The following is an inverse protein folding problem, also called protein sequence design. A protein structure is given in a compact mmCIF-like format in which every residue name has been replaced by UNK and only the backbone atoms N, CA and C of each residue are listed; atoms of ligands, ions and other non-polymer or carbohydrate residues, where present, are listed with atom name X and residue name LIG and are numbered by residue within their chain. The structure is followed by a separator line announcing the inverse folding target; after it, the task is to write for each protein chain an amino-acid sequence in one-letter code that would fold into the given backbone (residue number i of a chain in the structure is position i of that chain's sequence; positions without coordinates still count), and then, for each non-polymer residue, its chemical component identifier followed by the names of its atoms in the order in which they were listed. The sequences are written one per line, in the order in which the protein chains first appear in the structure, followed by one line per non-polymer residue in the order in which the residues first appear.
data_IF_865697385292
#
_entry.id   IF_865697385292
#
_cell.length_a   1.000
_cell.length_b   1.000
_cell.length_c   1.000
_cell.angle_alpha   90.00
_cell.angle_beta   90.00
_cell.angle_gamma   90.00
#
_symmetry.space_group_name_H-M   'P 1'
#
loop_
_entity.id
_entity.type
_entity.pdbx_description
1 polymer ?
#
# COMPACT_ATOMS: atom_id res chain seq x y z
N UNK A 1 48.59 44.99 25.93
CA UNK A 1 48.77 43.65 25.78
C UNK A 1 47.63 42.89 26.02
N UNK A 2 47.21 42.99 27.64
CA UNK A 2 45.99 41.71 28.15
C UNK A 2 45.05 42.04 27.49
N UNK A 3 44.40 43.15 26.79
CA UNK A 3 43.34 42.77 26.48
C UNK A 3 42.94 42.98 24.86
N UNK A 4 44.01 42.90 24.13
CA UNK A 4 43.87 42.65 23.10
C UNK A 4 44.05 40.53 22.92
N UNK A 5 44.91 40.44 23.77
CA UNK A 5 44.81 39.03 24.30
C UNK A 5 43.44 38.42 24.05
N UNK A 6 42.61 39.29 25.09
CA UNK A 6 41.67 38.63 25.13
C UNK A 6 40.42 38.47 24.33
N UNK A 7 40.42 39.56 23.43
CA UNK A 7 39.68 39.75 22.02
C UNK A 7 39.91 38.79 20.98
N UNK A 8 41.33 38.61 20.67
CA UNK A 8 42.00 37.65 19.88
C UNK A 8 41.34 36.22 19.89
N UNK A 9 41.39 35.74 21.65
CA UNK A 9 40.31 34.76 22.28
C UNK A 9 38.99 34.38 21.73
N UNK A 10 38.49 35.64 22.01
CA UNK A 10 36.64 35.49 21.88
C UNK A 10 36.79 35.59 20.35
N UNK A 11 37.39 35.71 19.60
CA UNK A 11 37.47 35.45 18.14
C UNK A 11 37.24 34.33 17.46
N UNK A 12 38.73 33.83 18.63
CA UNK A 12 39.44 31.80 17.76
C UNK A 12 38.00 31.12 18.37
N UNK A 13 36.79 30.97 19.28
CA UNK A 13 35.52 30.75 19.73
C UNK A 13 34.70 30.98 18.53
N UNK A 14 34.54 31.79 17.61
CA UNK A 14 33.46 31.80 17.01
C UNK A 14 33.41 31.10 15.68
N UNK A 15 34.70 30.03 15.38
CA UNK A 15 34.77 29.83 14.37
C UNK A 15 34.58 28.14 14.13
N UNK A 16 34.14 27.42 15.61
CA UNK A 16 34.32 26.19 16.10
C UNK A 16 32.72 25.79 16.00
N UNK A 17 32.03 24.92 15.25
CA UNK A 17 30.78 24.36 15.09
C UNK A 17 29.95 24.86 14.61
N UNK A 18 29.85 25.08 13.21
CA UNK A 18 28.85 24.61 11.97
C UNK A 18 29.09 23.26 11.86
N UNK A 19 28.95 22.39 12.43
CA UNK A 19 28.26 21.02 12.36
C UNK A 19 26.75 21.49 12.08
N UNK A 20 26.94 21.68 10.60
CA UNK A 20 25.61 20.90 9.87
C UNK A 20 25.18 19.50 10.09
N UNK A 21 24.31 19.84 11.02
CA UNK A 21 24.02 17.96 11.22
C UNK A 21 23.07 17.60 9.53
N UNK A 22 23.85 17.52 8.70
CA UNK A 22 23.49 16.77 7.37
C UNK A 22 22.53 15.71 8.07
N UNK A 23 20.89 16.03 7.78
CA UNK A 23 19.95 14.77 8.13
C UNK A 23 20.44 13.42 7.30
N UNK A 24 20.69 12.52 7.75
CA UNK A 24 21.23 11.54 7.03
C UNK A 24 19.69 10.85 6.68
N UNK A 25 19.62 11.18 5.71
CA UNK A 25 18.44 10.41 4.70
C UNK A 25 18.44 8.96 5.09
N UNK A 26 17.15 8.29 5.32
CA UNK A 26 17.53 6.51 4.81
C UNK A 26 17.45 6.19 3.29
N UNK A 27 18.10 5.21 2.81
CA UNK A 27 17.90 5.18 1.38
C UNK A 27 16.15 4.27 1.21
N UNK A 28 16.18 4.15 -0.09
CA UNK A 28 15.28 3.77 -0.30
C UNK A 28 14.74 2.40 0.44
N UNK A 29 13.17 2.67 0.68
CA UNK A 29 13.26 1.34 0.73
C UNK A 29 13.06 -0.03 -0.15
N UNK A 30 13.21 -1.29 0.33
CA UNK A 30 13.49 -2.20 -0.44
C UNK A 30 11.96 -2.85 -0.71
N UNK A 31 10.69 -2.62 -0.81
CA UNK A 31 9.69 -2.42 -1.14
C UNK A 31 8.85 -1.08 -0.80
N UNK A 32 9.27 0.12 -1.94
CA UNK A 32 8.78 0.97 -1.85
C UNK A 32 7.58 1.36 -1.62
N UNK A 33 6.86 2.24 -0.88
CA UNK A 33 5.29 2.75 -0.90
C UNK A 33 5.46 3.09 -2.01
N UNK A 34 3.77 2.75 -2.97
CA UNK A 34 3.08 3.30 -3.85
C UNK A 34 1.56 3.67 -3.62
N UNK A 35 0.94 4.69 -4.57
CA UNK A 35 -0.62 4.92 -4.33
C UNK A 35 -1.22 4.78 -5.95
N UNK A 36 -2.21 4.07 -5.57
CA UNK A 36 -3.45 3.98 -6.55
C UNK A 36 -4.42 4.89 -6.45
N UNK A 37 -5.20 5.52 -7.02
CA UNK A 37 -6.59 5.96 -7.25
C UNK A 37 -7.50 6.14 -7.96
N UNK A 38 -8.58 5.46 -7.57
CA UNK A 38 -9.79 6.07 -8.95
C UNK A 38 -10.79 7.23 -8.65
N UNK A 39 -11.12 8.09 -9.18
CA UNK A 39 -10.70 7.76 -11.23
C UNK A 39 -8.81 8.26 -11.27
N UNK A 40 -8.33 7.52 -12.18
CA UNK A 40 -7.46 7.37 -12.31
C UNK A 40 -6.71 8.90 -12.60
N UNK A 41 -7.30 9.82 -13.92
CA UNK A 41 -6.82 11.04 -14.05
C UNK A 41 -6.52 11.85 -12.43
N UNK A 42 -5.06 12.24 -12.19
CA UNK A 42 -4.63 12.71 -11.25
C UNK A 42 -4.71 14.68 -11.28
N UNK A 43 -5.97 14.97 -12.36
CA UNK A 43 -6.59 16.02 -12.39
C UNK A 43 -7.93 16.21 -11.50
N UNK A 44 -8.43 15.47 -11.56
CA UNK A 44 -9.66 14.86 -10.96
C UNK A 44 -9.51 14.71 -9.28
N UNK A 45 -9.85 15.88 -8.75
CA UNK A 45 -9.76 15.91 -6.90
C UNK A 45 -10.25 14.79 -6.09
N UNK A 46 -11.74 14.47 -6.56
CA UNK A 46 -12.86 13.92 -6.04
C UNK A 46 -12.43 12.41 -6.65
N UNK A 47 -11.73 12.05 -5.68
CA UNK A 47 -11.18 9.88 -5.65
C UNK A 47 -12.82 9.63 -4.78
N UNK A 48 -13.03 8.44 -5.51
CA UNK A 48 -13.87 7.56 -5.07
C UNK A 48 -12.89 6.73 -4.11
N UNK A 49 -11.89 6.32 -4.59
CA UNK A 49 -10.95 5.50 -3.55
C UNK A 49 -9.57 5.36 -3.98
N UNK A 50 -8.78 5.35 -2.83
CA UNK A 50 -7.44 5.25 -2.58
C UNK A 50 -6.93 3.93 -1.94
N UNK A 51 -5.67 3.66 -2.84
CA UNK A 51 -5.06 2.83 -1.67
C UNK A 51 -3.65 2.73 -1.52
N UNK A 52 -2.78 3.14 -0.78
CA UNK A 52 -1.34 2.93 -0.31
C UNK A 52 -0.85 1.54 -0.29
N UNK A 53 0.35 1.07 -0.69
CA UNK A 53 0.51 -0.70 0.02
C UNK A 53 2.52 -0.38 -0.97
N UNK A 54 3.23 -1.01 -0.20
CA UNK A 54 4.47 -1.30 -0.64
C UNK A 54 4.56 -2.44 -1.26
N UNK A 55 5.50 -2.14 -2.52
CA UNK A 55 5.73 -3.33 -3.52
C UNK A 55 7.05 -4.30 -3.91
N UNK A 56 6.64 -5.31 -2.84
CA UNK A 56 7.25 -6.40 -2.69
C UNK A 56 7.87 -6.24 -4.06
N UNK A 57 8.81 -6.83 -4.25
CA UNK A 57 9.68 -7.65 -5.81
C UNK A 57 9.67 -8.94 -6.00
N UNK A 58 9.81 -9.91 -6.77
CA UNK A 58 10.08 -11.40 -6.63
C UNK A 58 11.83 -11.74 -6.07
N UNK A 59 12.63 -11.15 -6.79
CA UNK A 59 13.72 -11.29 -7.02
C UNK A 59 14.59 -12.41 -6.60
N UNK A 60 13.59 -13.40 -7.75
CA UNK A 60 14.15 -14.56 -7.97
C UNK A 60 13.02 -15.37 -7.35
N UNK A 61 12.45 -15.06 -6.15
CA UNK A 61 11.75 -15.95 -5.15
C UNK A 61 9.94 -16.05 -5.98
N UNK A 62 9.77 -17.28 -5.85
CA UNK A 62 8.45 -17.47 -6.74
C UNK A 62 7.25 -16.78 -5.18
N UNK A 63 6.50 -16.72 -6.17
CA UNK A 63 4.74 -15.98 -5.44
C UNK A 63 4.32 -16.77 -4.18
N UNK A 64 4.59 -17.87 -4.29
CA UNK A 64 4.15 -18.90 -3.33
C UNK A 64 4.60 -18.79 -1.97
N UNK A 65 5.89 -18.41 -2.12
CA UNK A 65 6.92 -17.98 -0.80
C UNK A 65 6.53 -17.02 -0.22
N UNK A 66 6.25 -15.65 -1.47
CA UNK A 66 5.79 -14.30 -0.29
C UNK A 66 4.60 -14.23 -0.23
N UNK A 67 3.19 -14.96 -0.81
CA UNK A 67 2.28 -14.62 -0.82
C UNK A 67 1.67 -15.96 -0.71
N UNK A 68 1.58 -16.94 0.13
CA UNK A 68 1.43 -18.20 0.34
C UNK A 68 -0.09 -18.91 0.13
N UNK A 69 -0.37 -19.49 -0.88
CA UNK A 69 -1.69 -20.18 -0.62
C UNK A 69 -2.48 -20.99 0.40
N UNK A 70 -3.67 -20.16 1.06
CA UNK A 70 -4.31 -20.41 2.07
C UNK A 70 -4.00 -19.82 3.43
N UNK A 71 -3.13 -18.87 2.89
CA UNK A 71 -2.79 -17.96 4.50
C UNK A 71 -2.64 -16.82 4.01
N UNK A 72 -3.39 -15.98 5.07
CA UNK A 72 -3.74 -14.63 5.65
C UNK A 72 -2.24 -13.96 4.68
N UNK A 73 -2.38 -13.15 3.76
CA UNK A 73 -1.36 -12.38 3.27
C UNK A 73 -1.64 -10.70 3.41
N UNK A 74 -0.56 -9.87 4.15
CA UNK A 74 -1.13 -8.64 3.75
C UNK A 74 -1.06 -7.67 2.88
N UNK A 75 -1.34 -8.61 2.03
CA UNK A 75 -0.91 -7.60 0.28
C UNK A 75 -0.40 -6.58 0.17
N UNK A 76 0.99 -6.93 0.32
CA UNK A 76 2.16 -6.20 0.30
C UNK A 76 3.29 -6.18 0.59
N UNK A 77 4.27 -5.67 1.54
CA UNK A 77 5.16 -5.53 2.18
C UNK A 77 5.30 -4.63 3.22
N UNK A 78 6.00 -4.61 4.62
CA UNK A 78 6.29 -3.55 5.67
C UNK A 78 4.55 -3.92 6.20
N UNK A 79 3.40 -2.49 5.99
CA UNK A 79 2.27 -2.31 6.72
C UNK A 79 1.46 -3.41 5.95
N UNK A 80 0.21 -3.64 6.24
CA UNK A 80 -1.10 -4.01 5.68
C UNK A 80 -1.30 -2.92 4.75
N UNK A 81 -1.25 -3.43 3.00
CA UNK A 81 -2.19 -2.09 2.32
C UNK A 81 -3.60 -1.53 2.75
N UNK A 82 -3.33 0.23 2.85
CA UNK A 82 -4.85 0.61 3.59
C UNK A 82 -5.61 1.24 1.79
N UNK A 83 -6.31 0.79 1.73
CA UNK A 83 -7.54 1.12 1.41
C UNK A 83 -8.54 1.99 1.66
N UNK A 84 -8.99 3.34 1.30
CA UNK A 84 -9.72 4.30 1.84
C UNK A 84 -10.74 4.69 0.84
N UNK A 85 -11.71 4.69 1.26
CA UNK A 85 -13.18 4.60 0.09
C UNK A 85 -13.68 6.06 0.54
N UNK A 86 -14.01 7.05 -0.21
CA UNK A 86 -13.98 8.70 0.13
C UNK A 86 -15.80 8.66 0.28
N UNK A 87 -16.46 7.51 -0.65
CA UNK A 87 -17.90 7.31 -0.78
C UNK A 87 -18.32 5.97 -0.39
N UNK A 88 -19.54 5.80 0.27
CA UNK A 88 -20.08 4.23 0.42
C UNK A 88 -20.01 3.97 -1.11
N UNK A 89 -19.22 2.41 -1.45
CA UNK A 89 -19.25 1.46 -2.35
C UNK A 89 -19.77 -0.32 -2.34
N UNK A 90 -20.00 -0.67 -3.37
CA UNK A 90 -20.43 -1.91 -3.33
C UNK A 90 -18.82 -2.46 -3.77
N UNK A 91 -18.07 -2.63 -2.74
CA UNK A 91 -16.90 -3.54 -3.30
C UNK A 91 -17.17 -5.68 -2.90
N UNK A 92 -16.67 -6.00 -4.29
CA UNK A 92 -16.66 -7.61 -4.66
C UNK A 92 -18.31 -8.00 -4.49
N UNK A 93 -19.21 -7.44 -4.80
CA UNK A 93 -20.60 -7.79 -4.39
C UNK A 93 -21.09 -7.48 -2.68
N UNK A 94 -20.41 -6.64 -2.03
CA UNK A 94 -20.85 -6.42 -0.57
C UNK A 94 -20.83 -4.50 -0.28
N UNK A 95 -21.97 -4.42 0.20
CA UNK A 95 -21.83 -2.95 0.60
C UNK A 95 -20.62 -2.19 1.95
N UNK A 96 -20.27 -1.60 1.29
CA UNK A 96 -19.22 -1.01 2.21
C UNK A 96 -19.14 0.78 2.45
N UNK A 97 -19.11 0.70 3.84
CA UNK A 97 -19.18 2.60 3.96
C UNK A 97 -18.08 3.20 3.59
N UNK A 98 -17.87 4.52 3.36
CA UNK A 98 -16.99 5.08 3.41
C UNK A 98 -15.89 5.45 4.51
N UNK A 99 -14.96 4.83 4.89
CA UNK A 99 -13.89 4.79 5.44
C UNK A 99 -12.02 3.77 5.17
N UNK A 100 -11.72 4.61 6.03
CA UNK A 100 -9.78 3.47 5.33
C UNK A 100 -10.31 2.03 6.26
N UNK A 101 -9.80 1.26 5.82
CA UNK A 101 -9.54 -0.28 5.69
C UNK A 101 -7.92 -1.08 5.59
N UNK A 102 -7.74 -2.10 6.38
CA UNK A 102 -6.28 -2.53 5.89
C UNK A 102 -6.94 -3.50 5.00
N UNK A 103 -6.16 -4.13 4.11
CA UNK A 103 -6.42 -5.00 3.03
C UNK A 103 -5.72 -6.28 3.62
N UNK A 104 -6.30 -7.51 3.60
CA UNK A 104 -5.81 -8.83 3.25
C UNK A 104 -6.05 -9.54 2.48
N UNK A 105 -5.32 -10.29 1.96
CA UNK A 105 -6.01 -11.47 0.91
C UNK A 105 -5.23 -12.90 1.23
N UNK A 106 -6.27 -13.79 0.90
CA UNK A 106 -5.71 -15.35 1.30
C UNK A 106 -5.81 -16.04 -0.23
N UNK A 107 -4.15 -16.32 -0.94
CA UNK A 107 -4.09 -16.94 -1.98
C UNK A 107 -5.22 -17.92 -2.49
N UNK A 108 -5.37 -18.35 -3.01
CA UNK A 108 -6.01 -19.78 -3.84
C UNK A 108 -5.79 -19.78 -5.65
N UNK A 109 -6.14 -21.01 -5.68
CA UNK A 109 -5.46 -21.99 -6.92
C UNK A 109 -6.49 -20.50 -8.44
N UNK A 110 -7.37 -20.66 -8.22
CA UNK A 110 -7.79 -19.81 -8.78
C UNK A 110 -8.85 -18.99 -9.01
N UNK A 111 -9.30 -18.75 -7.20
CA UNK A 111 -9.62 -17.29 -7.04
C UNK A 111 -8.79 -17.27 -5.45
N UNK A 112 -8.58 -15.49 -5.27
CA UNK A 112 -8.59 -14.66 -3.99
C UNK A 112 -9.42 -14.91 -3.00
N UNK A 113 -9.28 -14.79 -1.83
CA UNK A 113 -10.42 -13.75 -1.20
C UNK A 113 -9.33 -13.10 -0.46
N UNK A 114 -10.42 -11.67 -0.53
CA UNK A 114 -9.65 -10.66 -0.72
C UNK A 114 -10.76 -10.10 0.61
N UNK A 115 -9.79 -9.51 1.90
CA UNK A 115 -10.54 -8.80 3.01
C UNK A 115 -10.37 -7.56 3.23
N UNK A 116 -11.42 -6.52 4.05
CA UNK A 116 -11.69 -5.41 4.29
C UNK A 116 -11.11 -5.66 5.90
N UNK A 117 -10.33 -5.43 6.58
CA UNK A 117 -10.35 -5.11 8.21
C UNK A 117 -10.38 -3.60 8.61
N UNK A 118 -11.07 -3.82 9.65
CA UNK A 118 -11.24 -2.50 10.26
C UNK A 118 -9.82 -1.51 11.43
N UNK A 119 -9.05 -2.63 11.78
CA UNK A 119 -7.81 -2.43 12.65
C UNK A 119 -6.78 -1.95 11.11
N UNK A 120 -6.28 -0.54 11.44
CA UNK A 120 -5.09 0.14 10.71
C UNK A 120 -4.07 0.11 11.42
N UNK A 121 -2.74 0.09 10.49
CA UNK A 121 -1.35 0.13 11.07
C UNK A 121 -0.97 -1.09 11.34
N UNK A 122 -1.59 -1.88 10.50
CA UNK A 122 -0.57 -3.67 11.10
C UNK A 122 0.27 -3.94 10.39
N UNK A 123 1.49 -4.20 10.93
CA UNK A 123 2.56 -4.24 10.52
C UNK A 123 2.54 -6.15 10.51
N UNK A 124 2.90 -6.57 8.98
CA UNK A 124 2.72 -8.11 8.44
C UNK A 124 1.65 -8.58 8.60
N UNK A 125 1.48 -9.97 9.00
CA UNK A 125 -0.04 -10.68 8.89
C UNK A 125 -0.11 -10.95 10.14
N UNK A 126 0.84 -11.20 11.51
CA UNK A 126 0.83 -11.26 12.74
C UNK A 126 -0.55 -10.68 13.68
N UNK A 127 -1.52 -9.19 13.63
CA UNK A 127 -1.71 -8.69 14.02
C UNK A 127 -3.34 -9.10 13.72
N UNK A 128 -3.47 -9.94 12.76
CA UNK A 128 -4.49 -10.07 11.84
C UNK A 128 -5.58 -10.64 12.73
N UNK A 129 -6.54 -9.87 13.10
CA UNK A 129 -7.74 -10.37 13.51
C UNK A 129 -9.03 -10.32 12.82
N UNK A 130 -9.60 -11.46 13.04
CA UNK A 130 -10.88 -11.97 11.62
C UNK A 130 -12.00 -11.42 12.41
N UNK A 131 -12.00 -10.93 13.60
CA UNK A 131 -12.83 -10.89 14.19
C UNK A 131 -13.35 -9.15 13.73
N UNK A 132 -12.33 -8.21 13.09
CA UNK A 132 -11.99 -6.91 12.70
C UNK A 132 -12.66 -7.45 11.30
N UNK A 133 -12.74 -8.18 10.71
CA UNK A 133 -13.61 -8.42 9.04
C UNK A 133 -14.70 -7.36 9.23
N UNK A 134 -14.57 -6.57 8.45
CA UNK A 134 -15.95 -6.03 7.74
C UNK A 134 -16.69 -6.87 6.74
N UNK A 135 -15.22 -7.14 5.31
CA UNK A 135 -15.98 -7.96 4.02
C UNK A 135 -14.78 -8.93 4.01
N UNK A 136 -15.60 -10.12 3.45
CA UNK A 136 -14.72 -11.18 2.47
C UNK A 136 -15.18 -11.40 1.35
N UNK A 137 -14.43 -11.41 0.29
CA UNK A 137 -14.98 -11.43 -1.17
C UNK A 137 -14.05 -11.89 -2.07
N UNK A 138 -14.49 -12.76 -2.65
CA UNK A 138 -14.08 -14.28 -3.60
C UNK A 138 -13.93 -13.08 -5.31
N UNK A 139 -12.28 -12.91 -5.53
CA UNK A 139 -11.92 -12.21 -6.73
C UNK A 139 -11.24 -13.44 -7.21
N UNK A 140 -12.05 -13.47 -8.78
CA UNK A 140 -10.83 -14.83 -9.89
C UNK A 140 -9.88 -14.04 -9.78
N UNK A 141 -8.78 -15.40 -9.98
CA UNK A 141 -7.66 -14.98 -10.34
C UNK A 141 -7.28 -15.51 -12.28
N UNK A 142 -6.49 -14.92 -12.51
CA UNK A 142 -5.84 -15.04 -13.70
C UNK A 142 -5.00 -15.14 -14.10
N UNK A 143 -4.22 -16.12 -15.55
CA UNK A 143 -2.87 -15.52 -15.66
C UNK A 143 -2.82 -14.68 -17.15
N UNK A 144 -1.59 -13.90 -16.48
CA UNK A 144 -1.29 -12.78 -17.76
C UNK A 144 -0.14 -13.50 -18.63
N UNK A 145 0.50 -13.17 -19.82
CA UNK A 145 1.30 -13.40 -20.61
C UNK A 145 2.37 -13.20 -20.01
N UNK A 146 2.42 -11.69 -19.48
CA UNK A 146 3.95 -10.76 -18.92
C UNK A 146 3.40 -10.50 -17.00
N UNK A 147 4.78 -11.52 -17.20
CA UNK A 147 5.52 -11.10 -15.29
C UNK A 147 5.61 -9.75 -14.72
N UNK A 148 5.12 -9.61 -13.98
CA UNK A 148 5.07 -8.28 -13.30
C UNK A 148 6.16 -8.41 -11.72
N UNK A 149 7.37 -7.79 -11.95
CA UNK A 149 8.37 -8.10 -11.07
C UNK A 149 8.07 -7.35 -9.26
N UNK A 150 7.45 -6.57 -9.79
CA UNK A 150 6.77 -5.90 -8.63
C UNK A 150 5.42 -6.19 -8.87
N UNK A 151 5.00 -6.63 -7.16
CA UNK A 151 3.28 -6.43 -6.68
C UNK A 151 3.02 -4.69 -7.13
N UNK A 152 1.57 -5.07 -7.92
CA UNK A 152 1.23 -3.96 -8.19
C UNK A 152 -0.30 -3.99 -8.24
N UNK A 153 -0.53 -2.28 -7.75
CA UNK A 153 -2.03 -2.44 -7.72
C UNK A 153 -2.67 -1.05 -8.57
N UNK A 154 -3.46 -1.43 -10.04
CA UNK A 154 -3.98 -0.22 -10.34
C UNK A 154 -5.87 -0.57 -10.58
N UNK A 155 -6.28 0.50 -10.87
CA UNK A 155 -7.94 0.76 -10.99
C UNK A 155 -7.86 0.82 -12.72
N UNK A 156 -9.35 -0.04 -13.34
CA UNK A 156 -9.53 0.24 -14.70
C UNK A 156 -10.94 0.28 -14.62
N UNK A 157 -11.12 1.02 -15.73
CA UNK A 157 -12.89 1.15 -15.55
C UNK A 157 -13.21 -0.16 -16.19
N UNK A 158 -14.69 -0.79 -15.48
CA UNK A 158 -15.16 -1.90 -15.91
C UNK A 158 -16.64 -1.61 -15.87
N UNK A 159 -17.41 -1.88 -16.64
CA UNK A 159 -18.82 -1.92 -16.97
C UNK A 159 -19.46 -0.93 -16.59
N UNK A 160 -20.67 -0.67 -15.61
CA UNK A 160 -20.74 0.83 -14.80
C UNK A 160 -20.27 1.38 -13.77
N UNK A 161 -18.82 0.35 -13.13
CA UNK A 161 -18.30 0.87 -12.10
C UNK A 161 -16.45 0.73 -12.46
N UNK A 162 -15.83 0.26 -12.09
CA UNK A 162 -14.43 -0.05 -12.07
C UNK A 162 -13.85 -1.33 -11.08
N UNK A 163 -12.44 -1.89 -11.10
CA UNK A 163 -12.10 -2.72 -10.64
C UNK A 163 -11.03 -2.24 -10.04
N UNK A 164 -10.35 -3.13 -9.18
CA UNK A 164 -9.42 -2.84 -8.50
C UNK A 164 -8.56 -3.89 -8.82
N UNK A 165 -7.35 -4.38 -9.54
CA UNK A 165 -6.45 -5.31 -10.43
C UNK A 165 -5.35 -5.30 -9.01
N UNK A 166 -5.36 -6.20 -8.51
CA UNK A 166 -4.01 -6.79 -7.59
C UNK A 166 -3.21 -7.75 -8.96
N UNK A 167 -1.68 -7.04 -9.20
CA UNK A 167 -1.00 -7.70 -10.07
C UNK A 167 0.55 -8.40 -9.41
N UNK A 168 0.72 -9.70 -9.72
CA UNK A 168 2.30 -10.37 -9.12
C UNK A 168 2.28 -11.67 -10.28
N UNK A 169 4.22 -11.22 -10.57
CA UNK A 169 4.35 -12.04 -11.68
C UNK A 169 3.05 -12.75 -12.79
N UNK A 170 2.58 -13.47 -12.96
CA UNK A 170 1.74 -13.72 -13.75
C UNK A 170 0.41 -13.88 -13.28
N UNK A 171 0.28 -13.28 -12.38
CA UNK A 171 -0.81 -13.55 -11.71
C UNK A 171 -1.49 -12.27 -11.97
N UNK A 172 -3.31 -12.21 -11.85
CA UNK A 172 -3.79 -11.12 -12.27
C UNK A 172 -5.20 -11.32 -11.12
N UNK A 173 -5.78 -10.52 -9.56
CA UNK A 173 -6.63 -10.81 -9.37
C UNK A 173 -7.52 -9.53 -9.56
N UNK A 174 -9.26 -9.59 -9.88
CA UNK A 174 -9.92 -8.50 -9.93
C UNK A 174 -11.10 -8.33 -8.88
N UNK A 175 -11.15 -7.22 -7.98
CA UNK A 175 -12.19 -7.30 -7.46
C UNK A 175 -13.14 -5.89 -7.98
N UNK A 176 -14.14 -6.12 -8.51
CA UNK A 176 -15.40 -5.04 -9.09
C UNK A 176 -15.84 -4.03 -7.89
N UNK A 177 -15.72 -2.96 -8.06
CA UNK A 177 -16.16 -1.98 -7.03
C UNK A 177 -17.28 -1.16 -7.87
N UNK A 178 -18.15 -0.60 -7.60
CA UNK A 178 -19.17 0.16 -8.06
C UNK A 178 -19.77 1.17 -7.10
N UNK A 179 -20.27 2.29 -7.25
CA UNK A 179 -20.88 3.44 -6.54
C UNK A 179 -21.77 2.79 -5.59
N UNK A 180 -21.82 2.84 -4.10
CA UNK A 180 -23.29 2.52 -3.72
C UNK A 180 -25.08 3.38 -4.46
N UNK A 181 -25.84 2.58 -4.83
CA UNK A 181 -26.81 2.52 -5.42
C UNK A 181 -27.45 3.34 -4.15
N UNK A 182 -27.78 4.73 -4.10
CA UNK A 182 -28.70 5.30 -3.43
C UNK A 182 -30.20 4.67 -3.07
#
# INVERSE_FOLDING_TARGET
MKKALFVAFMALTMTVSTDAIAQKFSGLDKSPMDMASYPTDYKVSEKTVRIIYSRPQLKGRSLSELAPAGKVWRTGANEAAEITFYTDVVFGGKQIKAGSYSIFTIPGESEWTVILNKNLNQWGSYSYDESADVARVKAPSSKDSNSLEEFSIAFKEAGAGFEMVMGWDKIRVAVPIAAAKM
#
